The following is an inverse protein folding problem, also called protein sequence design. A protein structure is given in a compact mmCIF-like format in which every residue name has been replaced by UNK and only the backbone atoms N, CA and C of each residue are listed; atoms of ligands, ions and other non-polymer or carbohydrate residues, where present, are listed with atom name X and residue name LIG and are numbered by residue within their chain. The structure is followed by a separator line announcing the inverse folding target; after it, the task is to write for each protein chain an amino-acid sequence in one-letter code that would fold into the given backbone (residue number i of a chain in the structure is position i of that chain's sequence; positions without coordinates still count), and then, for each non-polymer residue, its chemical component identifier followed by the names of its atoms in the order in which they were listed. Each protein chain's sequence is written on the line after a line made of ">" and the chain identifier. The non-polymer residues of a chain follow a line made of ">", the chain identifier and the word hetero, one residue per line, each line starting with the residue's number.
data_IF_633026303188
#
_entry.id   IF_633026303188
#
_cell.length_a   1.000
_cell.length_b   1.000
_cell.length_c   1.000
_cell.angle_alpha   90.00
_cell.angle_beta   90.00
_cell.angle_gamma   90.00
#
_symmetry.space_group_name_H-M   'P 1'
#
loop_
_entity.id
_entity.type
_entity.pdbx_description
1 polymer ?
#
# COMPACT_ATOMS: atom_id res chain seq x y z
N UNK A 1 -8.44 -14.53 -2.49
CA UNK A 1 -8.51 -16.19 -2.55
C UNK A 1 -7.78 -17.38 -2.90
N UNK A 2 -7.44 -18.48 -1.98
CA UNK A 2 -6.28 -19.49 -2.31
C UNK A 2 -7.11 -20.50 -3.22
N UNK A 3 -6.22 -20.83 -4.19
CA UNK A 3 -6.93 -22.57 -4.72
C UNK A 3 -5.48 -22.33 -5.73
N UNK A 4 -4.46 -23.61 -5.98
CA UNK A 4 -4.54 -24.90 -5.42
C UNK A 4 -3.26 -25.01 -6.01
N UNK A 5 -2.29 -25.66 -5.19
CA UNK A 5 -0.91 -26.31 -5.67
C UNK A 5 -1.00 -27.91 -5.45
N UNK A 6 -1.14 -28.46 -6.19
CA UNK A 6 -0.42 -29.88 -6.20
C UNK A 6 -0.77 -30.86 -6.90
N UNK A 7 0.63 -31.23 -7.29
CA UNK A 7 0.27 -32.47 -8.78
C UNK A 7 1.58 -33.38 -7.94
N UNK A 8 1.33 -34.83 -8.28
CA UNK A 8 2.48 -35.44 -8.56
C UNK A 8 2.23 -36.79 -6.91
N UNK A 9 1.19 -37.63 -6.76
CA UNK A 9 1.88 -39.42 -6.38
C UNK A 9 0.84 -40.36 -6.82
N UNK A 10 1.83 -41.64 -7.27
CA UNK A 10 1.04 -42.47 -7.46
C UNK A 10 0.57 -43.11 -8.64
N UNK A 11 2.10 -43.53 -9.87
CA UNK A 11 1.39 -44.47 -10.36
C UNK A 11 3.23 -44.96 -10.76
N UNK A 12 2.85 -46.79 -10.09
CA UNK A 12 3.92 -47.36 -9.73
C UNK A 12 3.81 -47.89 -11.44
N UNK A 13 5.74 -48.02 -11.24
CA UNK A 13 6.22 -49.28 -12.52
C UNK A 13 6.07 -50.56 -12.31
N UNK A 14 5.14 -51.35 -13.02
CA UNK A 14 5.10 -53.03 -13.49
C UNK A 14 6.07 -53.69 -14.13
N UNK A 15 7.14 -53.44 -13.80
CA UNK A 15 8.15 -54.46 -15.09
C UNK A 15 7.54 -55.88 -15.32
N UNK A 16 7.45 -56.14 -17.04
CA UNK A 16 7.14 -57.68 -16.88
C UNK A 16 8.38 -58.13 -16.92
N UNK A 17 7.86 -59.87 -16.07
CA UNK A 17 9.07 -60.60 -16.53
C UNK A 17 9.47 -61.55 -17.74
N UNK A 18 10.63 -61.45 -17.40
CA UNK A 18 11.41 -62.34 -19.19
C UNK A 18 10.76 -63.75 -19.28
N UNK A 19 10.79 -64.06 -19.85
CA UNK A 19 10.05 -65.73 -20.57
C UNK A 19 11.22 -66.39 -20.97
N UNK A 20 11.33 -67.74 -21.46
CA UNK A 20 12.24 -68.33 -22.14
C UNK A 20 11.94 -68.56 -23.59
N UNK A 21 12.95 -68.45 -24.30
CA UNK A 21 12.11 -68.84 -25.91
C UNK A 21 12.64 -70.21 -26.35
N UNK A 22 11.84 -71.20 -26.29
CA UNK A 22 11.48 -72.41 -26.70
C UNK A 22 11.04 -72.40 -27.97
N UNK A 23 11.58 -73.59 -29.28
CA UNK A 23 11.39 -74.47 -30.17
C UNK A 23 10.68 -73.52 -31.00
N UNK A 24 11.35 -73.63 -32.17
CA UNK A 24 10.68 -73.12 -33.70
C UNK A 24 10.19 -74.52 -34.42
N UNK A 25 9.16 -73.38 -34.60
CA UNK A 25 7.94 -74.16 -35.81
C UNK A 25 8.05 -73.59 -37.31
N UNK A 26 8.44 -74.34 -38.61
CA UNK A 26 8.55 -74.00 -39.83
C UNK A 26 7.36 -72.70 -40.20
N UNK A 27 8.00 -71.76 -40.49
CA UNK A 27 7.26 -70.98 -41.60
C UNK A 27 6.15 -71.23 -42.13
N UNK A 28 5.51 -71.31 -42.97
CA UNK A 28 4.29 -71.46 -43.75
C UNK A 28 3.79 -70.44 -44.44
N UNK A 29 4.80 -69.71 -45.55
CA UNK A 29 4.50 -68.79 -46.55
C UNK A 29 2.79 -68.77 -47.06
N UNK A 30 1.81 -69.38 -47.35
CA UNK A 30 0.74 -69.76 -47.69
C UNK A 30 -0.84 -69.42 -46.81
N UNK A 31 -0.64 -68.70 -46.03
CA UNK A 31 -1.69 -68.50 -44.95
C UNK A 31 -1.83 -66.96 -44.80
N UNK A 32 -1.53 -66.10 -45.36
CA UNK A 32 -1.11 -64.47 -45.91
C UNK A 32 -1.74 -64.42 -47.54
N UNK A 33 -3.03 -65.05 -47.88
CA UNK A 33 -3.36 -64.41 -48.65
C UNK A 33 -4.11 -63.22 -48.58
N UNK A 34 -4.19 -62.14 -49.34
CA UNK A 34 -4.71 -60.60 -49.52
C UNK A 34 -6.04 -60.17 -48.53
N UNK A 35 -5.74 -58.98 -48.27
CA UNK A 35 -6.69 -58.66 -47.44
C UNK A 35 -5.97 -57.02 -46.99
N UNK A 36 -5.90 -56.23 -47.89
CA UNK A 36 -5.88 -54.77 -47.68
C UNK A 36 -7.72 -54.75 -48.25
N UNK A 37 -8.38 -54.36 -47.21
CA UNK A 37 -9.25 -53.00 -47.47
C UNK A 37 -9.62 -51.90 -46.34
N UNK A 38 -9.24 -50.81 -46.66
CA UNK A 38 -10.09 -49.82 -46.21
C UNK A 38 -8.83 -48.71 -45.24
N UNK A 39 -8.52 -47.76 -46.54
CA UNK A 39 -8.19 -46.31 -45.85
C UNK A 39 -9.84 -46.22 -45.19
N UNK A 40 -9.24 -45.83 -43.43
CA UNK A 40 -10.32 -45.37 -42.61
C UNK A 40 -11.15 -44.14 -43.17
N UNK A 41 -12.27 -44.72 -44.04
CA UNK A 41 -12.91 -43.30 -44.47
C UNK A 41 -13.49 -43.23 -42.88
N UNK A 42 -13.16 -42.26 -42.44
CA UNK A 42 -13.97 -41.26 -41.55
C UNK A 42 -15.13 -40.98 -41.78
N UNK A 43 -15.62 -41.81 -41.22
CA UNK A 43 -17.58 -41.39 -41.34
C UNK A 43 -17.74 -40.04 -41.23
N UNK A 44 -18.89 -39.01 -41.75
CA UNK A 44 -19.23 -37.56 -42.36
C UNK A 44 -19.57 -37.13 -40.54
N UNK A 45 -19.65 -37.56 -39.58
CA UNK A 45 -19.62 -37.03 -38.20
C UNK A 45 -18.35 -36.94 -37.56
N UNK A 46 -17.18 -37.56 -37.71
CA UNK A 46 -15.92 -37.79 -37.69
C UNK A 46 -15.24 -36.52 -38.17
N UNK A 47 -15.46 -36.40 -39.41
CA UNK A 47 -15.00 -35.36 -40.33
C UNK A 47 -15.62 -33.33 -39.64
N UNK A 48 -17.17 -33.72 -39.24
CA UNK A 48 -17.52 -32.91 -38.87
C UNK A 48 -17.07 -32.48 -37.36
N UNK A 49 -16.96 -33.25 -36.48
CA UNK A 49 -16.15 -32.87 -35.41
C UNK A 49 -14.66 -32.48 -35.66
N UNK A 50 -13.78 -33.58 -36.52
CA UNK A 50 -12.84 -32.65 -37.03
C UNK A 50 -12.66 -31.34 -36.96
N UNK A 51 -13.23 -30.86 -38.04
CA UNK A 51 -13.13 -29.24 -38.41
C UNK A 51 -14.15 -28.38 -37.49
N UNK A 52 -14.76 -28.94 -36.53
CA UNK A 52 -15.54 -28.09 -35.40
C UNK A 52 -14.34 -27.82 -34.45
N UNK A 53 -13.38 -29.30 -33.85
CA UNK A 53 -12.37 -29.37 -32.90
C UNK A 53 -11.48 -27.96 -33.75
N UNK A 54 -10.83 -28.05 -35.44
CA UNK A 54 -10.09 -26.90 -35.74
C UNK A 54 -10.29 -25.64 -35.58
N UNK A 55 -11.74 -25.29 -35.49
CA UNK A 55 -12.45 -24.33 -35.29
C UNK A 55 -12.08 -23.50 -34.04
N UNK A 56 -12.42 -24.47 -32.86
CA UNK A 56 -12.12 -24.36 -31.72
C UNK A 56 -11.01 -24.22 -30.93
N UNK A 57 -9.95 -24.71 -31.33
CA UNK A 57 -8.08 -24.44 -31.25
C UNK A 57 -7.80 -23.36 -31.96
N UNK A 58 -8.72 -22.80 -33.73
CA UNK A 58 -8.28 -21.42 -33.38
C UNK A 58 -9.03 -19.97 -32.87
N UNK A 59 -9.78 -20.41 -32.34
CA UNK A 59 -10.84 -19.99 -31.52
C UNK A 59 -9.66 -19.64 -30.01
N UNK A 60 -9.30 -20.54 -29.51
CA UNK A 60 -8.81 -20.79 -28.48
C UNK A 60 -7.49 -19.90 -28.27
N UNK A 61 -6.57 -19.89 -29.03
CA UNK A 61 -5.24 -18.94 -29.65
C UNK A 61 -5.44 -17.96 -29.79
N UNK A 62 -6.63 -17.48 -30.30
CA UNK A 62 -7.31 -16.00 -30.57
C UNK A 62 -7.36 -15.07 -29.06
N UNK A 63 -8.18 -16.01 -28.13
CA UNK A 63 -8.76 -15.42 -26.74
C UNK A 63 -7.09 -15.40 -26.02
N UNK A 64 -6.18 -16.43 -26.09
CA UNK A 64 -4.82 -16.36 -25.54
C UNK A 64 -3.77 -15.62 -25.39
N UNK A 65 -4.08 -14.69 -27.21
CA UNK A 65 -3.69 -13.80 -27.46
C UNK A 65 -3.86 -12.59 -27.00
N UNK A 66 -5.21 -11.99 -26.84
CA UNK A 66 -6.27 -11.33 -26.33
C UNK A 66 -5.49 -11.20 -24.74
N UNK A 67 -5.56 -12.32 -24.34
CA UNK A 67 -5.37 -12.36 -22.64
C UNK A 67 -4.01 -11.69 -22.44
N UNK A 68 -2.82 -12.30 -23.52
CA UNK A 68 -1.76 -11.48 -23.43
C UNK A 68 -1.78 -9.92 -23.66
N UNK A 69 -2.56 -10.05 -25.07
CA UNK A 69 -1.79 -8.09 -24.85
C UNK A 69 -3.27 -7.43 -23.39
N UNK A 70 -4.26 -7.68 -23.20
CA UNK A 70 -4.69 -7.27 -21.96
C UNK A 70 -3.58 -6.86 -20.45
N UNK A 71 -2.85 -8.56 -20.49
CA UNK A 71 -2.16 -8.38 -19.28
C UNK A 71 -0.74 -7.45 -19.44
N UNK A 72 -0.24 -7.14 -20.76
CA UNK A 72 0.49 -6.18 -21.02
C UNK A 72 0.21 -5.08 -20.60
N UNK A 73 -1.34 -4.68 -21.37
CA UNK A 73 -1.63 -3.38 -21.13
C UNK A 73 -2.16 -2.94 -19.19
N UNK A 74 -2.79 -4.54 -18.75
CA UNK A 74 -3.02 -4.48 -17.41
C UNK A 74 -1.51 -3.85 -16.30
N UNK A 75 -0.52 -4.05 -17.37
CA UNK A 75 0.93 -4.00 -16.43
C UNK A 75 1.50 -2.51 -16.38
N UNK A 76 1.19 -2.19 -17.93
CA UNK A 76 2.04 -0.82 -18.30
C UNK A 76 0.52 -0.16 -17.30
N UNK A 77 -0.25 0.11 -17.32
CA UNK A 77 -0.80 1.29 -16.57
C UNK A 77 -1.08 0.71 -15.14
N UNK A 78 -1.27 -0.43 -14.31
CA UNK A 78 -0.40 -0.90 -13.39
C UNK A 78 0.81 0.89 -12.96
N UNK A 79 2.22 0.44 -13.50
CA UNK A 79 3.55 1.53 -13.59
C UNK A 79 3.19 2.13 -13.47
N UNK A 80 2.06 2.61 -14.53
CA UNK A 80 1.49 4.03 -14.80
C UNK A 80 1.04 4.88 -13.59
N UNK A 81 -0.03 3.98 -13.20
CA UNK A 81 -0.53 4.31 -11.67
C UNK A 81 0.00 4.50 -10.42
N UNK A 82 1.46 3.34 -10.61
CA UNK A 82 2.56 3.60 -9.31
C UNK A 82 3.47 5.08 -9.50
N UNK A 83 3.19 5.25 -11.13
CA UNK A 83 4.26 6.35 -10.99
C UNK A 83 3.40 7.82 -10.72
N UNK A 84 2.04 7.85 -10.93
CA UNK A 84 1.27 9.37 -10.63
C UNK A 84 1.48 9.29 -9.22
N UNK A 85 0.62 8.21 -8.61
CA UNK A 85 0.95 8.49 -7.40
C UNK A 85 1.74 8.94 -6.54
N UNK A 86 3.65 8.46 -6.83
CA UNK A 86 4.42 9.28 -6.19
C UNK A 86 4.78 10.31 -6.59
N UNK A 87 4.04 10.36 -8.04
CA UNK A 87 4.35 12.36 -8.34
C UNK A 87 3.22 12.63 -7.00
N UNK A 88 2.35 12.59 -7.05
CA UNK A 88 1.10 13.04 -6.21
C UNK A 88 1.94 13.40 -4.77
N UNK A 89 2.20 12.09 -4.38
CA UNK A 89 2.99 12.45 -2.74
C UNK A 89 4.09 13.20 -2.82
N UNK A 90 4.86 12.93 -3.61
CA UNK A 90 6.07 14.24 -3.82
C UNK A 90 5.47 15.83 -4.35
N UNK A 91 4.24 15.44 -4.53
CA UNK A 91 3.69 17.11 -4.91
C UNK A 91 2.95 17.59 -3.46
N UNK A 92 2.47 17.50 -2.80
CA UNK A 92 1.63 17.27 -1.66
C UNK A 92 2.91 17.07 -0.48
N UNK A 93 3.95 16.57 -0.52
CA UNK A 93 5.33 16.92 0.41
C UNK A 93 5.69 17.88 0.45
N UNK A 94 6.40 18.61 -1.16
CA UNK A 94 6.53 19.71 -1.63
C UNK A 94 5.71 21.39 -1.03
N UNK A 95 4.19 20.97 -1.33
CA UNK A 95 3.29 21.94 -0.78
C UNK A 95 3.36 21.99 0.73
N UNK A 96 3.22 21.19 1.52
CA UNK A 96 3.67 21.07 3.10
C UNK A 96 4.61 21.42 3.67
N UNK A 97 5.88 21.65 2.56
CA UNK A 97 6.93 22.36 2.72
C UNK A 97 7.09 23.55 2.24
N UNK A 98 6.29 24.20 1.19
CA UNK A 98 6.07 25.46 1.35
C UNK A 98 5.41 26.04 2.38
N UNK A 99 4.44 25.64 2.59
CA UNK A 99 3.20 25.75 3.85
C UNK A 99 4.05 26.17 4.81
N UNK A 100 4.92 25.28 5.54
CA UNK A 100 5.33 25.03 6.63
C UNK A 100 6.68 26.68 6.58
N UNK A 101 7.06 26.79 5.54
CA UNK A 101 7.78 27.96 5.08
C UNK A 101 7.54 29.24 5.33
N UNK A 102 5.70 29.33 5.23
CA UNK A 102 5.56 30.97 5.11
C UNK A 102 5.26 31.11 6.22
N UNK A 103 5.29 30.28 7.45
CA UNK A 103 4.86 31.05 8.77
C UNK A 103 5.73 31.80 9.68
N UNK A 104 7.01 32.34 9.19
CA UNK A 104 7.92 32.89 10.01
C UNK A 104 7.70 33.02 11.22
N UNK A 105 7.77 31.91 12.44
CA UNK A 105 7.26 31.98 13.29
C UNK A 105 6.18 31.96 14.09
N UNK A 106 5.14 32.49 12.99
CA UNK A 106 4.06 32.45 14.02
C UNK A 106 3.25 31.53 13.28
N UNK A 107 2.57 30.76 13.60
CA UNK A 107 1.62 29.07 13.25
C UNK A 107 0.11 29.13 13.62
N UNK A 108 -0.57 29.05 13.06
CA UNK A 108 -2.04 29.00 13.32
C UNK A 108 -2.29 27.51 13.10
N UNK A 109 -2.94 26.91 14.37
CA UNK A 109 -3.25 25.66 13.95
C UNK A 109 -4.76 25.96 14.12
N UNK A 110 -5.34 25.47 13.03
CA UNK A 110 -6.62 24.88 13.04
C UNK A 110 -7.12 23.41 13.24
N UNK A 111 -7.79 23.17 13.97
CA UNK A 111 -8.18 21.93 14.81
C UNK A 111 -9.46 21.66 13.98
N UNK A 112 -10.15 21.02 13.23
CA UNK A 112 -11.23 20.59 12.65
C UNK A 112 -12.17 19.61 13.18
N UNK A 113 -13.21 19.40 13.20
CA UNK A 113 -14.03 18.56 13.56
C UNK A 113 -13.69 18.04 15.18
N UNK A 114 -13.52 19.42 15.85
CA UNK A 114 -13.08 18.89 17.48
C UNK A 114 -13.51 17.79 18.38
N UNK A 115 -15.28 17.87 17.77
CA UNK A 115 -16.00 16.65 18.42
C UNK A 115 -16.25 15.41 18.59
N UNK A 116 -15.42 14.93 17.08
CA UNK A 116 -14.73 13.28 16.84
C UNK A 116 -14.01 13.14 18.10
N UNK A 117 -13.01 13.72 18.40
CA UNK A 117 -11.76 13.65 18.96
C UNK A 117 -12.79 13.47 20.59
N UNK A 118 -13.77 14.44 21.20
CA UNK A 118 -14.07 14.60 22.37
C UNK A 118 -14.81 13.22 22.48
N UNK A 119 -15.94 12.84 21.29
CA UNK A 119 -16.26 11.53 21.13
C UNK A 119 -15.35 9.73 21.60
N UNK A 120 -14.23 10.28 20.75
CA UNK A 120 -13.33 9.37 21.21
C UNK A 120 -12.45 9.44 22.23
N UNK A 121 -12.48 10.41 23.21
CA UNK A 121 -11.81 10.59 24.44
C UNK A 121 -13.04 10.28 25.64
N UNK A 122 -14.18 10.17 25.36
CA UNK A 122 -15.40 9.39 25.78
C UNK A 122 -15.69 8.28 25.91
N UNK A 123 -15.07 7.27 24.98
CA UNK A 123 -14.87 6.00 24.64
C UNK A 123 -13.39 5.55 25.12
N UNK A 124 -13.31 6.37 25.98
CA UNK A 124 -11.39 5.92 26.67
C UNK A 124 -10.36 5.54 25.74
N UNK A 125 -10.67 6.44 24.59
CA UNK A 125 -9.72 6.07 23.45
C UNK A 125 -8.57 7.20 23.19
N UNK A 126 -7.06 6.92 24.13
CA UNK A 126 -6.36 8.22 23.84
C UNK A 126 -6.20 8.78 22.48
N UNK A 127 -6.39 10.59 22.75
CA UNK A 127 -6.29 11.04 21.47
C UNK A 127 -4.93 11.58 21.80
N UNK A 128 -4.24 11.65 20.28
CA UNK A 128 -3.06 12.42 20.28
C UNK A 128 -2.88 13.47 18.79
N UNK A 129 -3.03 14.05 18.64
CA UNK A 129 -2.98 14.95 16.84
C UNK A 129 -1.68 16.19 16.96
N UNK A 130 -0.62 15.82 16.17
CA UNK A 130 -0.34 16.72 15.14
C UNK A 130 -0.44 17.46 14.29
N UNK A 131 0.44 18.81 14.61
CA UNK A 131 0.07 19.98 13.42
C UNK A 131 1.20 19.74 12.21
N UNK A 132 0.71 20.36 10.90
CA UNK A 132 2.01 19.90 10.26
C UNK A 132 3.08 21.12 10.86
N UNK A 133 4.41 20.81 10.09
CA UNK A 133 5.94 20.98 10.70
C UNK A 133 5.49 22.47 10.09
N UNK A 134 6.14 23.64 10.64
CA UNK A 134 6.24 25.28 10.49
C UNK A 134 7.58 25.51 10.71
N UNK A 135 8.07 26.66 10.33
CA UNK A 135 9.84 27.30 10.41
C UNK A 135 9.51 28.41 10.79
N UNK A 136 10.65 28.42 12.17
CA UNK A 136 10.56 29.66 12.28
C UNK A 136 11.09 31.17 12.01
N UNK A 137 11.53 30.87 10.86
CA UNK A 137 11.76 31.85 10.08
C UNK A 137 12.44 31.30 8.97
N UNK A 138 13.04 31.97 7.69
CA UNK A 138 13.82 31.33 6.47
C UNK A 138 15.33 32.07 6.39
N UNK A 139 16.31 32.11 7.09
CA UNK A 139 16.43 30.14 7.43
C UNK A 139 15.91 30.33 8.68
N UNK A 140 15.47 29.13 9.21
CA UNK A 140 15.30 28.60 10.59
C UNK A 140 14.68 27.42 11.19
N UNK A 141 14.51 26.94 12.25
CA UNK A 141 14.06 25.94 12.93
C UNK A 141 12.92 25.45 12.53
N UNK A 142 12.98 23.87 12.20
CA UNK A 142 11.25 23.16 11.90
C UNK A 142 10.76 22.87 13.04
N UNK A 143 9.29 23.08 13.50
CA UNK A 143 8.85 23.06 14.63
C UNK A 143 7.28 22.37 14.34
N UNK A 144 6.73 21.24 15.28
CA UNK A 144 5.55 21.08 14.79
C UNK A 144 5.02 20.88 16.52
N UNK A 145 3.71 21.38 16.58
CA UNK A 145 2.38 20.92 17.86
C UNK A 145 2.39 19.57 18.08
N UNK A 146 1.92 18.97 19.01
CA UNK A 146 1.21 18.21 19.49
C UNK A 146 0.47 18.45 20.74
N UNK A 147 -1.09 18.06 20.76
CA UNK A 147 -2.16 18.16 21.23
C UNK A 147 -2.39 16.75 21.95
N UNK A 148 -2.70 16.51 23.13
CA UNK A 148 -3.40 15.63 23.86
C UNK A 148 -4.26 15.74 24.62
N UNK A 149 -5.39 15.14 24.33
CA UNK A 149 -6.71 15.34 25.16
C UNK A 149 -6.62 14.29 25.68
N UNK A 150 -6.47 14.57 26.92
CA UNK A 150 -6.38 13.40 28.50
C UNK A 150 -7.40 12.68 28.33
N UNK A 151 -7.61 11.78 29.10
CA UNK A 151 -8.56 10.64 29.45
C UNK A 151 -9.44 10.99 30.31
N UNK A 152 -10.68 10.99 30.72
CA UNK A 152 -11.38 11.23 31.79
C UNK A 152 -11.33 10.23 32.87
N UNK A 153 -10.49 9.44 32.86
CA UNK A 153 -10.12 8.68 33.80
C UNK A 153 -8.21 9.03 34.28
N UNK A 154 -7.69 9.91 33.38
CA UNK A 154 -6.50 10.46 34.08
C UNK A 154 -6.57 11.13 35.34
N UNK A 155 -5.36 10.16 36.28
CA UNK A 155 -4.66 11.07 37.56
C UNK A 155 -4.85 12.32 37.26
N UNK A 156 -5.47 13.30 37.71
CA UNK A 156 -4.82 14.72 38.46
C UNK A 156 -5.25 15.49 36.79
N UNK A 157 -5.29 15.33 35.48
CA UNK A 157 -5.39 15.29 34.39
C UNK A 157 -6.37 15.55 33.22
N UNK A 158 -7.56 14.66 33.70
CA UNK A 158 -8.68 14.34 33.59
C UNK A 158 -9.46 15.38 32.19
N UNK A 159 -9.19 16.57 32.74
CA UNK A 159 -10.65 17.51 32.60
C UNK A 159 -9.42 19.03 31.58
N UNK A 160 -7.82 18.34 31.08
CA UNK A 160 -7.15 19.17 30.81
C UNK A 160 -6.62 19.17 29.55
N UNK A 161 -6.12 19.72 28.22
CA UNK A 161 -5.31 19.51 27.26
C UNK A 161 -4.17 20.04 27.49
N UNK A 162 -3.30 18.98 27.01
CA UNK A 162 -1.80 19.45 27.22
C UNK A 162 -1.58 19.49 25.58
N UNK A 163 -0.65 20.79 25.27
CA UNK A 163 -0.14 21.21 24.40
C UNK A 163 1.28 21.03 24.32
N UNK A 164 1.92 20.41 23.16
CA UNK A 164 3.88 20.80 23.49
C UNK A 164 3.99 20.85 22.44
N UNK A 165 5.63 21.43 22.33
CA UNK A 165 5.82 21.36 20.71
C UNK A 165 7.08 21.14 20.44
N UNK A 166 7.48 20.39 19.22
CA UNK A 166 8.48 19.56 19.13
C UNK A 166 8.93 19.90 17.63
N UNK A 167 10.85 19.90 17.95
CA UNK A 167 11.50 19.96 16.95
C UNK A 167 11.49 18.78 16.04
N UNK A 168 11.54 19.32 15.02
CA UNK A 168 11.89 18.16 13.28
C UNK A 168 13.01 18.59 12.90
N UNK A 169 13.39 17.67 11.98
CA UNK A 169 14.76 18.01 11.12
C UNK A 169 14.04 19.08 10.29
N UNK A 170 14.93 19.99 9.93
CA UNK A 170 14.55 21.11 9.04
C UNK A 170 15.86 21.19 8.30
N UNK A 171 15.55 21.47 6.99
CA UNK A 171 16.63 21.92 6.19
C UNK A 171 17.86 22.71 6.42
N UNK A 172 17.54 23.78 7.27
CA UNK A 172 19.13 24.67 7.47
C UNK A 172 19.63 23.91 9.01
N UNK A 173 18.91 23.20 9.48
CA UNK A 173 20.01 22.85 10.89
C UNK A 173 21.09 22.28 11.13
N UNK A 174 21.77 22.31 10.03
CA UNK A 174 23.23 22.28 9.62
C UNK A 174 24.16 24.03 10.00
N UNK A 175 23.09 25.02 9.61
CA UNK A 175 23.43 25.89 10.06
C UNK A 175 22.83 27.02 10.89
N UNK A 176 22.04 26.41 11.88
CA UNK A 176 21.41 27.00 12.95
C UNK A 176 22.35 26.13 14.30
N UNK A 177 22.14 27.34 15.21
CA UNK A 177 23.21 27.13 16.56
C UNK A 177 22.25 26.25 17.08
N UNK A 178 22.84 25.46 17.93
CA UNK A 178 22.01 24.07 19.08
C UNK A 178 22.73 23.89 20.20
N UNK A 179 21.72 24.00 21.32
CA UNK A 179 20.12 23.97 21.42
C UNK A 179 19.67 25.15 21.45
N UNK A 180 18.27 24.58 20.63
CA UNK A 180 17.21 25.92 20.46
C UNK A 180 17.40 26.89 21.35
N UNK A 181 17.07 28.02 20.94
CA UNK A 181 17.31 29.15 22.06
C UNK A 181 16.32 30.33 21.21
N UNK A 182 15.30 30.49 22.46
CA UNK A 182 13.94 31.46 22.06
C UNK A 182 13.14 31.25 22.65
N UNK A 183 12.27 32.33 22.67
CA UNK A 183 10.81 32.32 23.74
C UNK A 183 9.69 31.96 22.83
N UNK A 184 9.35 30.80 23.21
CA UNK A 184 7.93 29.71 22.53
C UNK A 184 7.00 30.59 22.98
N UNK A 185 6.17 31.22 22.64
CA UNK A 185 4.33 31.63 22.90
C UNK A 185 3.35 30.84 22.51
N UNK A 186 2.78 29.91 23.14
CA UNK A 186 1.42 29.26 22.99
C UNK A 186 0.53 30.18 23.10
N UNK A 187 -0.76 29.77 22.49
CA UNK A 187 -2.06 30.64 22.57
C UNK A 187 -3.16 29.34 22.05
N UNK A 188 -4.17 29.16 23.12
CA UNK A 188 -5.49 29.00 22.66
C UNK A 188 -6.44 30.06 21.96
N UNK A 189 -6.99 30.25 21.13
CA UNK A 189 -7.34 31.35 20.83
C UNK A 189 -9.25 31.39 20.40
N UNK A 190 -9.87 32.42 21.45
CA UNK A 190 -10.72 32.25 21.56
C UNK A 190 -11.45 32.75 20.19
N UNK A 191 -12.48 32.20 19.81
CA UNK A 191 -13.67 32.41 19.00
C UNK A 191 -15.05 33.01 19.02
N UNK A 192 -15.43 33.74 20.46
CA UNK A 192 -16.69 33.64 20.66
C UNK A 192 -17.02 34.87 20.31
N UNK A 193 -18.07 34.94 19.46
CA UNK A 193 -18.49 36.63 19.26
C UNK A 193 -18.55 37.73 20.38
N UNK A 194 -17.79 37.97 21.05
CA UNK A 194 -17.99 39.35 21.61
C UNK A 194 -16.55 39.95 21.99
N UNK A 195 -16.91 41.07 22.75
CA UNK A 195 -15.26 42.06 22.97
C UNK A 195 -15.67 41.53 24.77
N UNK A 196 -14.48 41.33 25.21
CA UNK A 196 -12.95 41.17 25.07
C UNK A 196 -13.12 39.53 24.58
N UNK A 197 -12.25 39.43 23.52
CA UNK A 197 -11.82 37.91 23.61
C UNK A 197 -10.41 37.88 24.75
N UNK A 198 -10.78 36.41 25.02
CA UNK A 198 -10.06 35.65 26.25
C UNK A 198 -9.19 34.49 25.86
N UNK A 199 -7.93 34.98 25.43
CA UNK A 199 -7.47 33.95 24.82
C UNK A 199 -6.49 33.58 26.06
N UNK A 200 -6.38 31.94 25.77
CA UNK A 200 -5.13 31.75 27.04
C UNK A 200 -3.79 31.16 26.58
N UNK A 201 -3.03 32.03 27.12
CA UNK A 201 -1.29 32.11 26.81
C UNK A 201 -0.64 31.48 27.29
N UNK A 202 0.38 31.12 27.24
CA UNK A 202 1.45 30.83 28.00
C UNK A 202 2.89 30.88 27.48
N UNK A 203 3.91 31.58 27.78
CA UNK A 203 5.06 31.83 27.30
C UNK A 203 6.47 31.18 27.65
N UNK A 204 6.77 30.67 27.25
CA UNK A 204 8.13 29.67 27.29
C UNK A 204 9.45 29.47 27.24
N UNK A 205 10.62 30.33 27.84
CA UNK A 205 11.75 30.74 27.16
C UNK A 205 12.59 29.12 27.57
N UNK A 206 13.45 28.87 26.30
CA UNK A 206 14.38 27.47 26.06
C UNK A 206 15.64 28.18 27.19
N UNK A 207 15.47 26.64 28.10
CA UNK A 207 16.59 27.10 29.42
C UNK A 207 17.52 25.69 28.44
N UNK A 208 18.33 26.27 28.25
CA UNK A 208 19.98 25.22 27.43
C UNK A 208 20.11 24.36 28.67
N UNK A 209 20.09 24.36 29.83
CA UNK A 209 20.24 23.87 30.96
C UNK A 209 19.19 22.81 31.10
N UNK A 210 18.08 22.78 31.19
CA UNK A 210 16.76 21.78 31.33
C UNK A 210 16.85 20.60 30.32
N UNK A 211 17.32 19.35 30.30
CA UNK A 211 17.43 18.06 29.09
C UNK A 211 15.81 18.40 28.75
N UNK A 212 15.37 19.25 28.12
CA UNK A 212 13.60 18.65 27.80
C UNK A 212 14.03 18.87 26.32
N UNK A 213 14.67 17.94 25.39
CA UNK A 213 14.47 17.84 23.81
C UNK A 213 15.02 16.53 23.96
#
# INVERSE_FOLDING_TARGET
>A
MRMMAQTFRNVSINTPSTMPFHGGLPYDPSLFSQALPAQCECTPEVQNFKETIQHLEGRLVIQDHQIRELIAKMETQNTHMGNLKRTIRNLEERITEMEAQQCNGIFIWKIEHFSMYLKSQEEERPVVIHSPGFYTGKPGYKLCLRLHIQLPSAPRCANYISLFVHTMKGEHDSHLPWPFQGTIRLSILDQSEGSPTHNHEEVMDTKPELLAF
#
